data_IF_484026469276
#
_entry.id   IF_484026469276
#
_cell.length_a   1.000
_cell.length_b   1.000
_cell.length_c   1.000
_cell.angle_alpha   90.00
_cell.angle_beta   90.00
_cell.angle_gamma   90.00
#
_symmetry.space_group_name_H-M   'P 1'
#
loop_
_entity.id
_entity.type
_entity.pdbx_description
1 polymer ?
#
# COMPACT_ATOMS: atom_id res chain seq x y z
N UNK A 1 -2.19 11.31 23.83
CA UNK A 1 -2.28 12.67 24.60
C UNK A 1 -2.45 13.44 22.49
N UNK A 2 -3.63 14.06 22.78
CA UNK A 2 -3.85 14.70 20.99
C UNK A 2 -2.92 16.07 21.51
N UNK A 3 -2.05 15.76 20.20
CA UNK A 3 -1.33 16.69 19.67
C UNK A 3 -1.97 17.74 19.06
N UNK A 4 -1.95 19.32 19.71
CA UNK A 4 -2.77 20.24 18.75
C UNK A 4 -2.20 20.41 17.53
N UNK A 5 -3.09 21.20 16.44
CA UNK A 5 -3.11 21.30 15.33
C UNK A 5 -2.20 21.70 14.67
N UNK A 6 -2.09 23.07 15.05
CA UNK A 6 -0.56 24.23 15.32
C UNK A 6 0.96 22.95 15.18
N UNK A 7 1.12 21.54 15.89
CA UNK A 7 1.85 21.62 16.05
C UNK A 7 2.82 20.52 14.47
N UNK A 8 1.54 19.86 14.51
CA UNK A 8 1.57 19.26 12.65
C UNK A 8 1.24 19.14 11.61
N UNK A 9 0.62 20.66 11.43
CA UNK A 9 0.10 21.07 10.34
C UNK A 9 0.32 22.37 10.04
N UNK A 10 0.71 23.31 8.88
CA UNK A 10 0.43 24.46 9.11
C UNK A 10 0.09 24.74 7.85
N UNK A 11 -0.92 26.00 7.86
CA UNK A 11 -2.02 26.07 6.76
C UNK A 11 -3.30 25.87 7.28
N UNK A 12 -4.05 25.38 6.32
CA UNK A 12 -5.72 25.27 6.30
C UNK A 12 -5.49 23.46 6.16
N UNK A 13 -6.31 22.97 7.22
CA UNK A 13 -6.50 21.34 7.21
C UNK A 13 -7.98 20.93 6.36
N UNK A 14 -8.94 22.06 6.10
CA UNK A 14 -9.96 21.75 4.94
C UNK A 14 -9.93 23.00 3.94
N UNK A 15 -9.38 22.05 2.43
CA UNK A 15 -9.39 22.82 1.39
C UNK A 15 -10.35 22.10 0.46
N UNK A 16 -11.01 23.11 -0.55
CA UNK A 16 -11.69 22.07 -1.78
C UNK A 16 -10.34 21.73 -2.58
N UNK A 17 -10.62 20.20 -2.98
CA UNK A 17 -9.94 20.02 -4.63
C UNK A 17 -10.70 21.17 -5.66
N UNK A 18 -9.63 21.90 -6.26
CA UNK A 18 -10.17 22.66 -7.38
C UNK A 18 -9.59 22.12 -8.46
N UNK A 19 -8.62 21.05 -8.48
CA UNK A 19 -7.85 20.00 -9.58
C UNK A 19 -8.78 19.41 -10.18
N UNK A 20 -9.73 19.08 -11.24
CA UNK A 20 -10.19 18.50 -11.72
C UNK A 20 -10.53 18.08 -12.82
N UNK A 21 -10.89 17.29 -13.49
CA UNK A 21 -10.88 16.69 -14.98
C UNK A 21 -12.26 15.62 -15.32
N UNK A 22 -12.98 16.38 -16.04
CA UNK A 22 -14.16 15.46 -16.43
C UNK A 22 -14.09 14.40 -17.75
N UNK A 23 -14.23 12.82 -16.96
CA UNK A 23 -14.23 11.93 -18.49
C UNK A 23 -15.33 12.65 -19.45
N UNK A 24 -14.50 12.59 -20.66
CA UNK A 24 -15.53 12.94 -22.19
C UNK A 24 -15.56 11.21 -23.13
N UNK A 25 -16.75 11.49 -23.67
CA UNK A 25 -17.16 10.22 -24.14
C UNK A 25 -16.48 8.99 -23.71
N UNK A 26 -17.23 8.13 -22.35
CA UNK A 26 -16.64 7.32 -21.39
C UNK A 26 -18.10 6.71 -21.21
N UNK A 27 -18.42 5.46 -21.18
CA UNK A 27 -19.87 4.72 -21.52
C UNK A 27 -20.30 5.12 -19.40
N UNK A 28 -19.60 5.45 -18.77
CA UNK A 28 -19.72 5.70 -17.40
C UNK A 28 -19.17 7.30 -17.30
N UNK A 29 -19.40 8.10 -16.78
CA UNK A 29 -19.29 9.52 -16.47
C UNK A 29 -19.03 9.80 -15.50
N UNK A 30 -17.59 10.46 -15.02
CA UNK A 30 -17.18 9.97 -14.16
C UNK A 30 -15.80 11.21 -14.01
N UNK A 31 -15.36 11.99 -13.23
CA UNK A 31 -14.57 13.64 -12.38
C UNK A 31 -13.92 12.76 -11.89
N UNK A 32 -12.39 13.06 -12.57
CA UNK A 32 -10.93 12.55 -11.98
C UNK A 32 -10.70 14.15 -10.98
N UNK A 33 -10.62 14.04 -9.32
CA UNK A 33 -10.08 14.88 -8.76
C UNK A 33 -8.70 14.73 -8.27
N UNK A 34 -7.84 15.89 -8.30
CA UNK A 34 -5.86 15.63 -8.23
C UNK A 34 -6.39 16.44 -6.91
N UNK A 35 -5.72 15.79 -5.72
CA UNK A 35 -5.15 16.67 -4.71
C UNK A 35 -3.28 16.38 -4.44
N UNK A 36 -2.79 17.19 -4.38
CA UNK A 36 -0.91 17.28 -4.28
C UNK A 36 -1.03 17.80 -2.55
N UNK A 37 -0.33 16.63 -1.33
CA UNK A 37 0.00 17.30 -0.56
C UNK A 37 2.03 17.26 -0.12
N UNK A 38 2.58 18.05 0.26
CA UNK A 38 2.22 19.27 0.67
C UNK A 38 1.68 20.17 -0.51
N UNK A 39 1.38 21.36 -0.08
CA UNK A 39 0.34 22.40 -1.08
C UNK A 39 1.27 23.65 -0.53
N UNK A 40 0.98 24.46 -1.62
CA UNK A 40 0.63 26.13 -0.35
C UNK A 40 -0.32 26.69 0.14
N UNK A 41 -1.19 25.44 0.21
CA UNK A 41 -2.31 25.87 1.65
C UNK A 41 -2.18 24.77 2.92
N UNK A 42 -1.19 23.66 2.56
CA UNK A 42 -1.13 22.86 3.73
C UNK A 42 0.18 22.49 3.51
N UNK A 43 0.98 21.79 4.86
CA UNK A 43 1.93 21.35 5.12
C UNK A 43 1.72 20.90 6.35
N UNK A 44 2.60 19.24 5.86
CA UNK A 44 2.66 18.56 7.36
C UNK A 44 3.88 19.09 8.25
N UNK A 45 4.01 18.86 9.43
CA UNK A 45 5.29 19.34 9.83
C UNK A 45 6.03 17.90 10.62
N UNK A 46 5.26 17.19 10.93
CA UNK A 46 5.87 16.01 11.57
C UNK A 46 5.56 15.09 10.89
N UNK A 47 6.46 14.04 11.13
CA UNK A 47 6.25 12.62 10.76
C UNK A 47 5.28 11.80 11.91
N UNK A 48 4.26 10.54 11.07
CA UNK A 48 3.64 10.26 11.43
C UNK A 48 2.36 9.40 11.18
N UNK A 49 1.72 9.09 11.67
CA UNK A 49 0.49 8.69 10.54
C UNK A 49 -0.87 9.83 10.92
N UNK A 50 -1.03 9.47 9.61
CA UNK A 50 -2.18 10.39 9.12
C UNK A 50 -3.26 9.85 8.63
N UNK A 51 -4.80 10.73 8.60
CA UNK A 51 -5.95 10.27 8.03
C UNK A 51 -6.34 11.45 6.70
N UNK A 52 -6.67 11.58 5.64
CA UNK A 52 -6.97 12.31 4.83
C UNK A 52 -8.49 11.32 4.59
N UNK A 53 -9.41 12.77 5.16
CA UNK A 53 -11.02 12.85 4.82
C UNK A 53 -11.36 13.31 3.91
N UNK A 54 -12.07 12.85 2.77
CA UNK A 54 -12.56 13.65 1.38
C UNK A 54 -14.42 13.48 2.04
N UNK A 55 -14.61 14.85 1.97
CA UNK A 55 -16.58 15.33 2.00
C UNK A 55 -16.76 15.57 0.84
N UNK A 56 -18.06 15.49 0.30
CA UNK A 56 -18.95 16.01 -0.27
C UNK A 56 -19.34 17.66 0.32
N UNK A 57 -20.53 17.70 -0.69
CA UNK A 57 -20.49 19.41 -0.26
C UNK A 57 -21.51 19.68 0.83
N UNK A 58 -22.40 18.67 1.04
CA UNK A 58 -23.01 17.98 2.45
C UNK A 58 -22.52 17.88 3.67
N UNK A 59 -20.85 17.95 3.17
CA UNK A 59 -20.24 17.43 4.73
C UNK A 59 -19.94 15.97 5.21
N UNK A 60 -20.94 15.10 4.43
CA UNK A 60 -20.34 13.74 4.59
C UNK A 60 -19.51 12.98 4.17
N UNK A 61 -18.55 12.33 4.41
CA UNK A 61 -17.56 11.53 4.47
C UNK A 61 -17.59 10.59 3.23
N UNK A 62 -17.13 10.44 1.94
CA UNK A 62 -17.08 9.89 1.13
C UNK A 62 -15.74 8.98 0.79
N UNK A 63 -14.74 9.57 1.65
CA UNK A 63 -13.48 8.44 1.15
C UNK A 63 -12.44 8.83 2.18
N UNK A 64 -11.98 7.88 3.23
CA UNK A 64 -10.49 8.04 4.12
C UNK A 64 -9.33 7.16 3.79
N UNK A 65 -8.49 7.96 3.73
CA UNK A 65 -7.26 7.28 2.80
C UNK A 65 -6.41 7.55 4.36
N UNK A 66 -5.70 5.88 4.71
CA UNK A 66 -4.67 6.40 5.94
C UNK A 66 -3.54 6.49 5.03
N UNK A 67 -1.90 7.28 5.65
CA UNK A 67 -1.09 7.24 5.00
C UNK A 67 0.16 8.16 5.86
N UNK A 68 1.27 7.66 5.76
CA UNK A 68 2.29 7.91 7.06
C UNK A 68 3.36 8.36 6.09
N UNK A 69 3.76 10.08 7.29
CA UNK A 69 4.34 10.40 6.66
C UNK A 69 5.78 10.20 7.50
N UNK A 70 6.66 9.74 6.79
CA UNK A 70 8.61 9.40 7.54
C UNK A 70 9.44 10.18 6.87
N UNK A 71 10.33 10.69 7.98
CA UNK A 71 11.46 11.25 7.74
C UNK A 71 12.80 10.38 7.11
N UNK A 72 13.27 10.62 6.35
CA UNK A 72 14.05 9.44 5.39
C UNK A 72 16.04 9.40 6.04
N UNK A 73 15.85 9.46 7.71
CA UNK A 73 16.94 9.67 8.93
C UNK A 73 17.82 8.30 9.01
N UNK A 74 17.19 7.12 7.84
CA UNK A 74 18.09 5.71 8.27
C UNK A 74 17.92 4.88 6.82
N UNK A 75 19.16 4.33 6.46
CA UNK A 75 18.60 3.73 5.73
C UNK A 75 18.54 1.79 5.73
N UNK A 76 17.26 1.45 4.92
CA UNK A 76 17.20 -0.25 5.70
C UNK A 76 17.32 -0.88 4.33
N UNK A 77 18.32 -1.34 3.96
CA UNK A 77 18.45 -2.32 3.15
C UNK A 77 18.01 -3.78 3.22
N UNK A 78 16.58 -4.24 2.31
CA UNK A 78 15.83 -5.27 2.95
C UNK A 78 16.17 -6.45 1.47
N UNK A 79 15.97 -7.75 2.19
CA UNK A 79 16.00 -9.08 1.33
C UNK A 79 15.10 -9.72 1.38
N UNK A 80 14.49 -10.00 0.48
CA UNK A 80 13.37 -11.30 0.45
C UNK A 80 14.47 -12.48 0.27
N UNK A 81 14.08 -13.58 1.12
CA UNK A 81 14.75 -14.44 0.84
C UNK A 81 13.72 -16.09 0.68
N UNK A 82 13.78 -17.15 0.74
CA UNK A 82 13.28 -18.49 1.01
C UNK A 82 13.99 -18.42 2.86
N UNK A 83 12.53 -18.81 3.75
CA UNK A 83 12.78 -19.08 4.93
C UNK A 83 14.05 -20.55 4.91
N UNK A 84 14.67 -20.89 6.00
CA UNK A 84 15.49 -21.60 6.09
C UNK A 84 14.76 -22.86 6.60
N UNK A 85 13.60 -22.78 7.47
CA UNK A 85 12.34 -23.87 7.57
C UNK A 85 11.65 -24.26 6.70
N UNK A 86 11.91 -25.56 6.94
CA UNK A 86 11.53 -26.97 5.85
C UNK A 86 9.89 -26.66 5.47
N UNK A 87 9.65 -26.69 6.92
CA UNK A 87 8.10 -26.22 7.11
C UNK A 87 7.43 -25.31 5.93
N UNK A 88 8.08 -24.15 6.14
CA UNK A 88 7.88 -23.18 5.26
C UNK A 88 8.15 -22.72 4.01
N UNK A 89 9.42 -23.35 3.12
CA UNK A 89 10.38 -23.18 2.53
C UNK A 89 9.77 -22.94 0.78
N UNK A 90 8.20 -23.36 0.82
CA UNK A 90 7.79 -23.34 -0.39
C UNK A 90 6.42 -22.31 0.04
N UNK A 91 6.21 -22.01 0.94
CA UNK A 91 4.83 -21.15 1.52
C UNK A 91 5.17 -19.37 1.80
N UNK A 92 6.30 -19.69 2.43
CA UNK A 92 6.91 -18.15 2.81
C UNK A 92 7.91 -17.31 2.57
N UNK A 93 8.19 -16.03 2.10
CA UNK A 93 8.81 -15.25 2.12
C UNK A 93 9.85 -14.92 3.62
N UNK A 94 11.08 -14.96 3.59
CA UNK A 94 11.73 -14.56 4.85
C UNK A 94 12.04 -13.04 4.35
N UNK A 95 12.38 -11.91 5.52
CA UNK A 95 12.94 -11.00 5.39
C UNK A 95 14.38 -10.45 6.18
N UNK A 96 15.58 -10.06 5.80
CA UNK A 96 16.47 -9.87 6.25
C UNK A 96 16.72 -8.75 5.88
N UNK A 97 16.88 -7.85 6.97
CA UNK A 97 17.15 -6.76 6.59
C UNK A 97 17.93 -5.78 8.07
N UNK A 98 18.54 -4.53 7.64
CA UNK A 98 19.19 -3.75 8.61
C UNK A 98 18.77 -2.42 8.82
N UNK A 99 18.95 -1.67 9.67
CA UNK A 99 18.81 -0.45 9.99
C UNK A 99 20.85 0.16 9.75
N UNK A 100 20.57 0.85 9.10
CA UNK A 100 21.74 1.71 8.72
C UNK A 100 21.25 3.23 9.29
N UNK A 101 22.00 3.60 10.95
CA UNK A 101 21.82 5.19 11.08
C UNK A 101 22.67 6.07 10.68
N UNK A 102 24.35 5.47 10.20
CA UNK A 102 25.32 6.43 10.11
C UNK A 102 25.72 7.23 11.27
N UNK A 103 26.32 8.26 11.12
CA UNK A 103 27.06 8.88 11.96
C UNK A 103 26.23 10.02 12.86
N UNK A 104 24.69 10.25 12.20
CA UNK A 104 24.48 11.28 12.51
C UNK A 104 22.89 10.75 13.76
N UNK A 105 22.76 9.87 13.96
CA UNK A 105 22.15 9.33 14.82
C UNK A 105 22.53 7.91 15.99
N UNK A 106 22.62 8.67 17.04
CA UNK A 106 22.76 7.40 17.74
C UNK A 106 21.43 7.52 18.76
N UNK A 107 21.09 5.77 18.80
CA UNK A 107 20.04 5.13 19.58
C UNK A 107 20.38 4.89 20.72
N UNK A 108 20.03 5.48 21.87
CA UNK A 108 20.13 5.33 23.10
C UNK A 108 19.40 3.99 23.63
N UNK A 109 19.78 2.70 24.23
CA UNK A 109 19.30 1.27 24.15
C UNK A 109 18.48 1.20 23.06
N UNK A 110 18.76 0.80 21.85
CA UNK A 110 18.36 0.74 20.70
C UNK A 110 17.39 -0.71 21.02
N UNK A 111 17.90 -1.87 21.41
CA UNK A 111 16.68 -3.11 22.16
C UNK A 111 15.22 -2.44 22.45
N UNK A 112 15.37 -1.51 23.44
CA UNK A 112 13.99 -1.42 23.86
C UNK A 112 13.40 -0.35 23.22
N UNK A 113 14.37 1.19 22.13
CA UNK A 113 13.66 2.13 21.75
C UNK A 113 13.62 2.27 20.12
N UNK A 114 14.34 1.15 19.30
CA UNK A 114 13.57 1.12 18.15
C UNK A 114 12.42 0.13 18.27
N UNK A 115 11.21 0.40 17.22
CA UNK A 115 10.53 -0.33 16.87
C UNK A 115 10.49 -0.48 15.35
N UNK A 116 10.10 -1.52 15.21
CA UNK A 116 10.25 -2.13 13.82
C UNK A 116 8.65 -2.47 13.25
N UNK A 117 8.20 -1.74 12.15
CA UNK A 117 7.04 -2.09 11.72
C UNK A 117 7.35 -2.69 10.37
N UNK A 118 6.90 -4.16 9.89
CA UNK A 118 6.68 -4.44 8.78
C UNK A 118 5.57 -4.95 8.43
N UNK A 119 5.38 -4.40 6.77
CA UNK A 119 4.08 -4.57 6.29
C UNK A 119 4.72 -5.43 4.78
N UNK A 120 3.57 -6.44 4.55
CA UNK A 120 3.63 -6.89 3.45
C UNK A 120 2.59 -5.94 2.38
N UNK A 121 2.45 -5.48 1.50
CA UNK A 121 1.56 -4.83 0.88
C UNK A 121 0.91 -3.98 1.30
N UNK A 122 1.85 -3.30 2.53
CA UNK A 122 1.02 -2.01 2.70
C UNK A 122 -0.40 -2.38 3.90
N UNK A 123 -0.55 -3.84 4.09
CA UNK A 123 -1.67 -4.31 4.89
C UNK A 123 -1.00 -4.05 6.30
N UNK A 124 -1.64 -3.49 7.52
CA UNK A 124 -1.78 -3.39 8.46
C UNK A 124 -2.08 -4.71 9.45
N UNK A 125 -2.89 -6.04 9.24
CA UNK A 125 -3.74 -6.43 9.42
C UNK A 125 -2.82 -7.88 9.75
N UNK A 126 -2.12 -7.97 8.95
CA UNK A 126 -0.70 -9.23 8.96
C UNK A 126 0.46 -8.40 9.24
N UNK A 127 0.97 -7.36 9.60
CA UNK A 127 2.08 -6.41 10.06
C UNK A 127 2.69 -7.33 11.05
N UNK A 128 4.41 -7.42 11.07
CA UNK A 128 4.82 -8.01 12.25
C UNK A 128 5.34 -6.24 12.89
N UNK A 129 5.38 -6.41 14.27
CA UNK A 129 5.53 -5.06 15.39
C UNK A 129 6.30 -5.85 15.87
N UNK A 130 7.63 -4.64 16.22
CA UNK A 130 8.01 -4.66 17.97
C UNK A 130 9.32 -5.97 17.51
N UNK A 131 9.68 -6.43 16.26
CA UNK A 131 10.99 -7.35 16.86
C UNK A 131 12.06 -5.81 16.94
N UNK A 132 12.86 -6.95 17.85
CA UNK A 132 14.41 -6.29 18.78
C UNK A 132 15.19 -6.69 16.90
N UNK A 133 16.26 -5.90 17.31
CA UNK A 133 17.57 -6.22 16.40
C UNK A 133 17.99 -7.33 17.27
N UNK A 134 17.95 -8.33 16.22
CA UNK A 134 18.72 -9.41 16.83
C UNK A 134 20.43 -9.64 17.39
N UNK A 135 21.29 -8.51 16.14
CA UNK A 135 22.46 -8.60 17.02
C UNK A 135 22.96 -6.77 16.52
N UNK A 136 23.71 -6.27 17.11
CA UNK A 136 24.24 -4.81 16.55
C UNK A 136 25.65 -4.74 16.02
N UNK A 137 25.85 -3.99 15.30
CA UNK A 137 27.14 -3.67 14.42
C UNK A 137 27.39 -2.69 14.34
N UNK A 138 28.27 -2.20 15.05
CA UNK A 138 28.66 -0.64 15.25
C UNK A 138 27.20 0.44 15.63
N UNK A 139 26.87 0.92 14.24
CA UNK A 139 26.04 1.72 14.36
C UNK A 139 24.21 1.16 13.76
N UNK A 140 24.40 -0.28 12.81
CA UNK A 140 23.92 -0.91 12.44
C UNK A 140 23.17 -1.98 13.15
N UNK A 141 21.93 -2.09 12.85
CA UNK A 141 20.94 -3.02 13.60
C UNK A 141 20.30 -4.42 12.73
N UNK A 142 21.16 -5.33 12.82
CA UNK A 142 20.71 -6.33 12.17
C UNK A 142 19.20 -7.49 12.51
N UNK A 143 18.58 -7.41 11.60
CA UNK A 143 17.83 -8.52 11.33
C UNK A 143 17.52 -9.39 10.87
N UNK A 144 18.26 -10.56 10.66
CA UNK A 144 17.89 -11.86 10.27
C UNK A 144 17.85 -13.43 10.72
N UNK A 145 16.78 -12.92 11.46
CA UNK A 145 15.47 -13.82 12.05
C UNK A 145 14.78 -14.78 11.07
N UNK A 146 14.87 -15.88 11.26
CA UNK A 146 14.21 -16.95 10.33
C UNK A 146 12.41 -17.31 10.60
N UNK A 147 12.47 -16.76 11.44
CA UNK A 147 10.97 -17.11 12.10
C UNK A 147 10.02 -16.20 11.94
N UNK A 148 10.55 -15.12 12.90
CA UNK A 148 10.13 -13.78 12.96
C UNK A 148 9.80 -12.79 12.09
N UNK A 149 10.17 -12.85 10.86
CA UNK A 149 9.81 -12.01 9.53
C UNK A 149 9.42 -12.93 8.28
N UNK A 150 8.87 -13.86 9.12
CA UNK A 150 8.46 -14.80 7.79
C UNK A 150 6.74 -13.61 7.23
N UNK A 151 6.42 -13.88 6.00
CA UNK A 151 4.98 -13.41 5.80
C UNK A 151 4.81 -15.09 4.86
N UNK A 152 3.35 -15.17 4.41
CA UNK A 152 2.59 -15.84 3.52
C UNK A 152 3.00 -15.46 2.07
N UNK A 153 3.97 -16.82 1.43
CA UNK A 153 4.17 -15.82 -0.04
C UNK A 153 2.75 -16.24 -0.59
N UNK A 154 2.55 -15.31 -1.71
CA UNK A 154 1.31 -15.17 -2.48
C UNK A 154 1.49 -14.79 -3.45
N UNK A 155 0.67 -15.52 -4.51
CA UNK A 155 0.53 -15.28 -6.43
C UNK A 155 0.17 -13.58 -6.11
N UNK A 156 0.64 -12.86 -6.91
CA UNK A 156 -0.20 -11.48 -7.31
C UNK A 156 -1.65 -11.78 -7.23
N UNK A 157 -1.98 -10.00 -7.31
CA UNK A 157 -3.70 -10.34 -7.06
C UNK A 157 -4.01 -10.75 -8.17
N UNK A 158 -5.26 -11.42 -8.41
CA UNK A 158 -5.61 -11.79 -10.12
C UNK A 158 -6.31 -10.15 -10.45
N UNK A 159 -6.21 -10.16 -11.71
CA UNK A 159 -6.57 -8.69 -12.43
C UNK A 159 -8.06 -9.36 -13.59
N UNK A 160 -8.38 -8.29 -13.84
CA UNK A 160 -9.45 -8.44 -14.85
C UNK A 160 -9.91 -7.44 -15.50
N UNK A 161 -10.47 -7.19 -16.54
CA UNK A 161 -10.36 -6.13 -16.86
C UNK A 161 -11.46 -5.99 -17.82
N UNK A 162 -12.58 -4.75 -17.38
CA UNK A 162 -13.68 -4.89 -17.98
C UNK A 162 -14.49 -3.09 -18.42
N UNK A 163 -13.06 -3.18 -19.52
CA UNK A 163 -13.23 -1.75 -20.45
C UNK A 163 -14.17 -2.37 -21.57
N UNK A 164 -13.65 -3.27 -21.90
CA UNK A 164 -14.66 -3.63 -23.09
C UNK A 164 -15.71 -4.86 -22.92
N UNK A 165 -16.46 -4.37 -22.88
CA UNK A 165 -17.83 -4.99 -22.32
C UNK A 165 -18.40 -6.14 -23.31
N UNK A 166 -18.14 -5.90 -24.67
CA UNK A 166 -18.14 -6.84 -25.89
C UNK A 166 -17.58 -8.12 -25.81
N UNK A 167 -16.52 -8.15 -25.11
CA UNK A 167 -15.88 -8.85 -25.84
C UNK A 167 -15.30 -9.71 -24.42
N UNK A 168 -15.76 -10.89 -23.99
CA UNK A 168 -14.85 -11.97 -22.62
C UNK A 168 -13.11 -11.61 -22.96
N UNK A 169 -12.73 -11.45 -22.31
CA UNK A 169 -11.10 -11.30 -21.81
C UNK A 169 -10.48 -12.58 -20.96
N UNK A 170 -9.44 -12.51 -20.75
CA UNK A 170 -8.94 -13.62 -19.75
C UNK A 170 -10.20 -13.24 -18.02
N UNK A 171 -10.26 -13.82 -17.75
CA UNK A 171 -10.96 -14.25 -16.31
C UNK A 171 -12.21 -13.55 -16.59
N UNK A 172 -12.83 -12.96 -17.85
CA UNK A 172 -14.48 -12.64 -17.91
C UNK A 172 -14.97 -13.92 -18.35
N UNK A 173 -16.23 -14.58 -17.74
CA UNK A 173 -17.19 -15.11 -18.60
C UNK A 173 -18.03 -14.59 -19.11
N UNK A 174 -18.87 -13.77 -19.08
CA UNK A 174 -19.50 -12.86 -19.68
C UNK A 174 -19.77 -11.59 -19.02
N UNK A 175 -20.25 -10.75 -19.77
CA UNK A 175 -21.25 -9.43 -19.28
C UNK A 175 -22.96 -9.40 -19.20
N UNK A 176 -23.62 -8.62 -18.47
CA UNK A 176 -24.82 -8.97 -18.31
C UNK A 176 -24.67 -7.37 -18.43
N UNK A 177 -26.10 -7.21 -18.60
CA UNK A 177 -26.85 -5.82 -18.50
C UNK A 177 -28.23 -5.64 -17.90
N UNK A 178 -28.18 -4.73 -17.22
CA UNK A 178 -29.02 -4.70 -16.11
C UNK A 178 -29.85 -2.94 -15.93
N UNK A 179 -31.04 -2.30 -16.26
CA UNK A 179 -30.88 -0.98 -16.27
C UNK A 179 -29.72 0.14 -16.59
N UNK A 180 -29.24 -0.40 -17.31
CA UNK A 180 -27.99 0.64 -17.74
C UNK A 180 -26.59 0.65 -17.31
N UNK A 181 -26.89 -0.73 -16.45
CA UNK A 181 -25.50 -1.06 -15.66
C UNK A 181 -25.34 -2.34 -16.15
N UNK A 182 -23.50 -2.64 -16.08
CA UNK A 182 -23.36 -3.22 -16.50
C UNK A 182 -22.29 -4.35 -15.37
N UNK A 183 -22.86 -5.94 -15.34
CA UNK A 183 -22.40 -6.64 -14.83
C UNK A 183 -21.09 -7.74 -15.15
N UNK A 184 -20.16 -7.51 -14.57
CA UNK A 184 -18.79 -8.70 -15.30
C UNK A 184 -19.27 -9.53 -14.17
N UNK A 185 -19.02 -10.97 -15.04
CA UNK A 185 -19.09 -11.95 -14.20
C UNK A 185 -17.78 -12.53 -14.58
N UNK A 186 -17.13 -13.39 -13.59
CA UNK A 186 -15.90 -13.94 -13.82
C UNK A 186 -15.73 -14.92 -13.63
N UNK A 187 -14.73 -15.77 -14.09
CA UNK A 187 -14.78 -17.64 -14.06
C UNK A 187 -14.11 -17.46 -12.70
N UNK A 188 -14.50 -18.58 -12.31
CA UNK A 188 -13.80 -19.52 -10.76
C UNK A 188 -12.64 -19.58 -10.98
N UNK A 189 -12.07 -19.01 -9.95
CA UNK A 189 -10.39 -19.46 -9.79
C UNK A 189 -10.01 -20.48 -9.06
N UNK A 190 -9.66 -21.59 -9.92
CA UNK A 190 -9.06 -22.64 -9.29
C UNK A 190 -7.56 -22.73 -8.26
N UNK A 191 -7.88 -23.47 -7.83
CA UNK A 191 -6.34 -23.68 -7.30
C UNK A 191 -5.28 -23.47 -8.01
N UNK A 192 -4.33 -22.88 -7.70
CA UNK A 192 -3.26 -22.92 -8.54
C UNK A 192 -1.77 -23.57 -8.70
N UNK A 193 -1.84 -24.52 -6.98
CA UNK A 193 -0.27 -24.98 -6.06
C UNK A 193 0.02 -25.40 -7.12
N UNK A 194 -0.27 -26.46 -7.93
CA UNK A 194 0.03 -27.28 -9.09
C UNK A 194 0.11 -26.80 -10.34
N UNK A 195 0.13 -25.10 -10.40
CA UNK A 195 0.89 -24.93 -11.88
C UNK A 195 2.02 -24.09 -11.73
N UNK A 196 2.64 -24.20 -12.72
CA UNK A 196 3.88 -23.18 -12.76
C UNK A 196 3.79 -21.74 -12.15
N UNK A 197 4.57 -21.26 -11.81
CA UNK A 197 4.35 -19.77 -10.98
C UNK A 197 4.69 -19.17 -12.28
N UNK A 198 3.44 -18.16 -12.38
CA UNK A 198 3.78 -17.20 -13.60
C UNK A 198 3.58 -15.87 -12.88
N UNK A 199 4.68 -14.28 -13.37
CA UNK A 199 4.44 -13.49 -12.86
C UNK A 199 4.09 -12.48 -13.53
N UNK A 200 3.03 -11.65 -13.19
CA UNK A 200 2.70 -10.37 -14.16
C UNK A 200 2.29 -9.07 -13.17
N UNK A 201 2.70 -8.48 -13.56
CA UNK A 201 3.04 -6.61 -12.69
C UNK A 201 1.15 -6.69 -12.27
N UNK A 202 1.21 -6.35 -11.17
CA UNK A 202 -0.37 -6.35 -10.84
C UNK A 202 -0.09 -4.80 -10.33
N UNK A 203 -1.72 -3.94 -9.33
CA UNK A 203 -2.12 -3.30 -8.81
C UNK A 203 -2.15 -3.27 -7.53
N UNK A 204 -1.15 -4.57 -6.81
CA UNK A 204 -1.80 -4.55 -5.51
C UNK A 204 -3.03 -4.55 -4.78
N UNK A 205 -3.54 -5.23 -5.19
CA UNK A 205 -4.86 -4.92 -5.23
C UNK A 205 -6.28 -3.73 -5.34
N UNK A 206 -5.56 -2.67 -6.02
CA UNK A 206 -6.09 -1.82 -6.46
C UNK A 206 -7.08 -1.96 -8.12
N UNK A 207 -7.36 -0.53 -8.47
CA UNK A 207 -7.83 -0.50 -9.68
C UNK A 207 -7.59 1.02 -10.58
N UNK A 208 -7.00 0.89 -11.71
CA UNK A 208 -7.06 1.76 -12.63
C UNK A 208 -8.02 1.92 -13.69
N UNK A 209 -8.32 3.37 -13.46
CA UNK A 209 -8.97 3.84 -14.80
C UNK A 209 -8.41 4.10 -16.10
N UNK A 210 -8.48 3.42 -16.82
CA UNK A 210 -8.01 3.89 -18.51
C UNK A 210 -8.82 4.28 -19.56
N UNK A 211 -8.70 5.39 -20.34
CA UNK A 211 -9.41 5.37 -21.46
C UNK A 211 -9.14 4.62 -22.85
N UNK A 212 -9.79 3.84 -23.62
CA UNK A 212 -9.64 3.32 -25.27
C UNK A 212 -9.54 4.47 -25.67
N UNK A 213 -8.33 5.18 -25.99
CA UNK A 213 -7.55 5.95 -26.89
C UNK A 213 -8.52 5.86 -28.07
N UNK A 214 -9.49 6.54 -28.86
CA UNK A 214 -9.97 6.01 -30.01
C UNK A 214 -9.07 6.71 -31.35
#
# INVERSE_FOLDING_TARGET
TDIPKSEYLSGFDGQKIQEYVNSFNTLQIFTHYKLSLPNNYTKILLSGNYVLTILNSDKEVVMKRYFILYEDLVSVPLKIKRPRTVKNIYSKHNLDFEIKTGDQILFQNPMQNLKVLLLQNGKFNTAIKNIPPQYTVSNNFVYKYDQETQFWAGNEFLNFDSKDIKNANNYVSFVSSDNGIYNTHLYTNNDKSNFPYTNFSDLNGNFSIRKLDG
#
